data_IF_522651472494
#
_entry.id   IF_522651472494
#
_cell.length_a   1.000
_cell.length_b   1.000
_cell.length_c   1.000
_cell.angle_alpha   90.00
_cell.angle_beta   90.00
_cell.angle_gamma   90.00
#
_symmetry.space_group_name_H-M   'P 1'
#
loop_
_entity.id
_entity.type
_entity.pdbx_description
1 polymer ?
#
# COMPACT_ATOMS: atom_id res chain seq x y z
N UNK A 1 6.00 17.53 -1.98
CA UNK A 1 5.67 16.82 -2.69
C UNK A 1 4.80 14.99 -2.03
N UNK A 2 3.67 14.53 -2.54
CA UNK A 2 3.13 12.89 -2.14
C UNK A 2 4.04 12.17 -2.31
N UNK A 3 4.99 11.12 -1.56
CA UNK A 3 5.49 10.08 -2.61
C UNK A 3 4.34 8.95 -3.04
N UNK A 4 4.78 8.69 -4.44
CA UNK A 4 3.94 7.87 -5.23
C UNK A 4 5.16 6.63 -5.73
N UNK A 5 4.13 5.50 -4.95
CA UNK A 5 4.86 4.13 -4.91
C UNK A 5 4.69 3.88 -6.45
N UNK A 6 5.98 3.05 -6.91
CA UNK A 6 5.62 2.38 -8.34
C UNK A 6 6.03 1.32 -8.58
N UNK A 7 6.68 0.40 -7.37
CA UNK A 7 6.77 -0.89 -8.30
C UNK A 7 7.22 -1.34 -6.62
N UNK A 8 6.77 -2.91 -6.59
CA UNK A 8 7.76 -3.87 -4.98
C UNK A 8 9.09 -4.56 -5.48
N UNK A 9 9.95 -4.46 -4.86
CA UNK A 9 10.91 -4.99 -5.06
C UNK A 9 11.24 -5.67 -3.89
N UNK A 10 12.00 -7.20 -4.12
CA UNK A 10 12.48 -8.01 -2.95
C UNK A 10 13.90 -7.34 -2.65
N UNK A 11 14.68 -7.65 -1.34
CA UNK A 11 15.58 -6.64 -1.09
C UNK A 11 15.82 -7.35 -0.05
N UNK A 12 16.67 -8.59 -0.29
CA UNK A 12 17.36 -9.05 1.61
C UNK A 12 16.38 -9.97 1.48
N UNK A 13 15.42 -10.33 1.26
CA UNK A 13 14.30 -11.06 2.35
C UNK A 13 12.92 -10.46 2.49
N UNK A 14 13.12 -9.07 1.76
CA UNK A 14 12.28 -8.13 2.64
C UNK A 14 11.51 -7.27 1.13
N UNK A 15 10.41 -7.14 1.45
CA UNK A 15 9.48 -6.88 0.49
C UNK A 15 9.44 -5.35 0.26
N UNK A 16 10.04 -3.97 -0.55
CA UNK A 16 10.13 -2.81 -0.52
C UNK A 16 9.38 -2.20 -1.53
N UNK A 17 8.68 -1.41 -0.84
CA UNK A 17 8.33 -0.36 -2.00
C UNK A 17 9.41 0.71 -2.58
N UNK A 18 9.77 0.62 -4.09
CA UNK A 18 10.43 1.88 -4.65
C UNK A 18 9.57 3.33 -5.06
N UNK A 19 10.23 4.30 -5.06
CA UNK A 19 9.10 5.62 -5.51
C UNK A 19 10.78 6.33 -5.76
N UNK A 20 9.82 7.65 -6.65
CA UNK A 20 10.74 8.71 -7.37
C UNK A 20 11.19 8.31 -8.68
N UNK A 21 11.58 7.57 -9.26
CA UNK A 21 11.66 7.17 -10.92
C UNK A 21 12.75 7.23 -10.66
N UNK A 22 13.74 7.04 -9.70
CA UNK A 22 15.47 7.05 -9.82
C UNK A 22 15.60 5.41 -9.82
N UNK A 23 15.07 4.59 -10.15
CA UNK A 23 15.33 2.84 -9.80
C UNK A 23 14.82 2.55 -8.52
N UNK A 24 16.10 2.00 -7.86
CA UNK A 24 15.74 0.99 -6.93
C UNK A 24 16.27 1.62 -5.78
N UNK A 25 16.88 3.38 -5.72
CA UNK A 25 17.43 3.79 -4.51
C UNK A 25 16.85 3.93 -3.60
N UNK A 26 15.44 4.70 -3.99
CA UNK A 26 14.51 5.27 -2.84
C UNK A 26 13.35 4.10 -2.75
N UNK A 27 13.33 3.70 -1.48
CA UNK A 27 12.73 2.25 -1.34
C UNK A 27 12.54 2.74 0.52
N UNK A 28 10.69 2.13 0.51
CA UNK A 28 10.32 2.02 2.07
C UNK A 28 10.02 0.61 2.47
N UNK A 29 10.21 0.19 3.28
CA UNK A 29 9.66 -1.08 3.79
C UNK A 29 8.06 -1.32 3.68
N UNK A 30 7.68 -2.99 2.59
CA UNK A 30 6.46 -3.06 2.33
C UNK A 30 5.80 -3.58 3.80
N UNK A 31 4.42 -2.72 4.10
CA UNK A 31 3.67 -3.06 4.94
C UNK A 31 2.59 -3.53 4.63
N UNK A 32 2.22 -4.92 4.33
CA UNK A 32 1.30 -5.62 3.80
C UNK A 32 -0.07 -5.13 4.68
N UNK A 33 -0.20 -5.34 5.38
CA UNK A 33 -0.92 -4.78 6.54
C UNK A 33 -1.48 -3.72 7.16
N UNK A 34 -0.13 -2.63 6.54
CA UNK A 34 -0.69 -1.26 6.34
C UNK A 34 -1.25 -0.74 5.12
N UNK A 35 -2.38 -1.36 4.05
CA UNK A 35 -2.44 -1.09 2.48
C UNK A 35 -4.11 -0.24 3.04
N UNK A 36 -4.22 0.62 2.68
CA UNK A 36 -5.41 1.55 2.91
C UNK A 36 -6.10 1.44 1.41
N UNK A 37 -7.52 1.21 0.87
CA UNK A 37 -7.92 1.28 -0.45
C UNK A 37 -8.75 2.74 0.21
N UNK A 38 -8.99 3.57 -1.03
CA UNK A 38 -10.20 4.49 -0.91
C UNK A 38 -11.02 3.43 -1.94
N UNK A 39 -12.12 3.35 -1.51
CA UNK A 39 -13.53 2.47 -1.98
C UNK A 39 -14.03 3.59 -2.97
N UNK A 40 -14.04 5.18 -2.79
CA UNK A 40 -14.28 6.32 -3.75
C UNK A 40 -13.66 6.41 -5.01
N UNK A 41 -12.90 6.20 -5.07
CA UNK A 41 -11.71 6.55 -6.29
C UNK A 41 -10.97 5.53 -6.60
N UNK A 42 -11.07 4.30 -5.85
CA UNK A 42 -10.08 3.20 -6.22
C UNK A 42 -8.68 3.36 -6.02
N UNK A 43 -8.09 4.36 -5.28
CA UNK A 43 -7.28 4.74 -4.86
C UNK A 43 -5.97 3.21 -3.57
N UNK A 44 -5.03 3.59 -3.57
CA UNK A 44 -4.37 2.92 -2.84
C UNK A 44 -3.44 3.49 -2.24
N UNK A 45 -3.20 3.68 -1.00
CA UNK A 45 -2.36 4.71 -0.01
C UNK A 45 -1.54 3.48 1.05
N UNK A 46 -0.21 3.75 1.16
CA UNK A 46 0.44 3.33 2.13
C UNK A 46 1.14 4.36 3.02
N UNK A 47 2.04 3.82 4.33
CA UNK A 47 2.62 4.54 4.97
C UNK A 47 3.87 5.28 4.35
N UNK A 48 4.21 6.68 4.40
CA UNK A 48 5.38 7.42 3.60
C UNK A 48 5.95 7.95 5.18
N UNK A 49 7.01 8.33 4.91
CA UNK A 49 7.80 9.00 6.18
C UNK A 49 7.15 10.36 6.08
N UNK A 50 7.30 10.80 7.82
CA UNK A 50 6.50 12.17 8.28
C UNK A 50 6.89 13.33 6.79
N UNK A 51 8.88 12.98 6.64
CA UNK A 51 9.12 14.60 5.71
C UNK A 51 7.97 14.24 4.16
N UNK A 52 7.69 13.57 3.89
CA UNK A 52 7.03 13.24 2.87
C UNK A 52 5.45 13.49 2.78
N UNK A 53 5.12 13.74 4.24
CA UNK A 53 3.48 13.80 4.17
C UNK A 53 2.98 12.99 4.88
N UNK A 54 3.50 11.69 5.46
CA UNK A 54 2.98 10.60 6.28
C UNK A 54 2.38 9.79 5.26
N UNK A 55 1.64 9.72 4.12
CA UNK A 55 0.78 8.93 3.47
C UNK A 55 1.65 9.28 2.07
N UNK A 56 2.06 7.93 1.37
CA UNK A 56 2.24 7.94 0.35
C UNK A 56 1.29 7.26 -0.48
N UNK A 57 0.69 7.64 -2.08
CA UNK A 57 0.20 6.90 -3.34
C UNK A 57 0.66 5.83 -4.01
N UNK A 58 -0.13 5.02 -3.75
CA UNK A 58 0.07 3.49 -4.63
C UNK A 58 -0.25 4.24 -6.03
N UNK A 59 0.92 4.14 -7.56
CA UNK A 59 0.62 4.61 -8.75
C UNK A 59 -0.47 2.87 -9.27
N UNK A 60 -1.34 3.65 -9.80
CA UNK A 60 -2.74 3.02 -10.89
C UNK A 60 -2.09 1.30 -11.08
N UNK A 61 -1.18 1.07 -11.84
CA UNK A 61 -0.56 -0.17 -11.94
C UNK A 61 -0.09 -1.21 -10.75
N UNK A 62 0.71 -0.51 -9.83
CA UNK A 62 0.92 -1.43 -8.68
C UNK A 62 -0.42 -1.83 -7.92
N UNK A 63 -1.53 -0.28 -7.50
CA UNK A 63 -2.76 -0.68 -6.88
C UNK A 63 -3.40 -1.66 -7.37
N UNK A 64 -3.51 -2.04 -8.94
CA UNK A 64 -4.22 -2.99 -9.82
C UNK A 64 -4.05 -4.46 -9.26
N UNK A 65 -2.50 -4.78 -9.16
CA UNK A 65 -1.54 -5.83 -8.72
C UNK A 65 -2.22 -5.95 -7.39
N UNK A 66 -1.84 -4.61 -6.19
CA UNK A 66 -2.47 -4.91 -4.80
C UNK A 66 -3.93 -4.97 -4.46
N UNK A 67 -4.70 -4.31 -5.46
CA UNK A 67 -6.12 -4.98 -5.40
C UNK A 67 -6.86 -6.29 -5.67
N UNK A 68 -5.89 -7.07 -6.66
CA UNK A 68 -6.29 -7.91 -6.84
C UNK A 68 -5.89 -9.46 -5.51
N UNK A 69 -5.16 -9.17 -4.92
CA UNK A 69 -5.13 -9.77 -3.82
C UNK A 69 -5.80 -9.38 -2.37
N UNK A 70 -6.85 -8.22 -2.44
CA UNK A 70 -7.69 -7.55 -1.88
C UNK A 70 -8.21 -8.62 -1.16
N UNK A 71 -9.32 -8.91 -0.16
CA UNK A 71 -10.33 -9.81 0.70
C UNK A 71 -11.29 -8.84 1.30
N UNK A 72 -12.90 -8.94 0.81
CA UNK A 72 -13.66 -8.08 1.07
C UNK A 72 -14.47 -8.85 1.68
N UNK A 73 -13.94 -9.69 3.18
CA UNK A 73 -15.07 -10.56 4.02
C UNK A 73 -16.15 -9.29 4.58
N UNK A 74 -16.29 -8.95 4.55
CA UNK A 74 -16.98 -7.29 5.58
C UNK A 74 -18.26 -6.85 4.35
N UNK A 75 -17.92 -7.63 2.95
CA UNK A 75 -18.79 -7.14 1.77
C UNK A 75 -18.17 -6.49 0.74
N UNK A 76 -18.60 -6.31 -0.57
CA UNK A 76 -17.87 -5.70 -1.45
C UNK A 76 -17.95 -3.90 -1.72
N UNK A 77 -19.04 -3.64 -1.29
CA UNK A 77 -19.60 -2.13 -0.71
C UNK A 77 -18.39 -1.53 0.52
N UNK A 78 -17.70 -2.59 1.51
CA UNK A 78 -16.64 -1.83 2.33
C UNK A 78 -15.24 -2.18 1.95
N UNK A 79 -14.53 -1.01 2.68
CA UNK A 79 -13.03 -1.64 2.92
C UNK A 79 -12.04 -2.78 2.63
N UNK A 80 -11.34 -3.16 1.96
CA UNK A 80 -10.41 -4.26 2.21
C UNK A 80 -10.78 -4.87 3.95
N UNK A 81 -10.82 -6.45 4.21
CA UNK A 81 -10.55 -6.53 5.78
C UNK A 81 -9.50 -6.83 5.58
N UNK A 82 -8.28 -7.59 4.44
CA UNK A 82 -7.48 -9.20 4.59
C UNK A 82 -6.90 -8.40 3.43
N UNK A 83 -5.22 -8.85 3.20
CA UNK A 83 -4.60 -8.72 2.23
C UNK A 83 -3.83 -9.65 1.73
N UNK A 84 -3.82 -10.98 0.87
CA UNK A 84 -2.86 -11.87 0.48
C UNK A 84 -1.73 -11.71 -0.28
N UNK A 85 -0.66 -11.35 0.79
CA UNK A 85 0.97 -11.65 0.16
C UNK A 85 1.50 -12.97 -0.11
N UNK A 86 2.18 -13.19 -0.87
CA UNK A 86 3.14 -14.46 -1.38
C UNK A 86 2.26 -15.38 -0.59
N UNK A 87 1.28 -15.84 -0.51
CA UNK A 87 0.25 -16.66 0.21
C UNK A 87 0.30 -16.74 1.77
N UNK A 88 0.48 -15.43 2.17
CA UNK A 88 0.48 -15.22 3.44
C UNK A 88 -0.84 -14.17 3.16
N UNK A 89 -1.75 -14.46 4.17
CA UNK A 89 -3.24 -13.28 4.88
C UNK A 89 -2.55 -12.71 6.38
N UNK A 90 -2.99 -10.94 5.68
CA UNK A 90 -2.72 -10.11 6.65
C UNK A 90 -4.22 -9.14 7.10
N UNK A 91 -4.44 -9.28 8.14
CA UNK A 91 -5.60 -8.36 8.64
C UNK A 91 -4.73 -6.61 8.39
N UNK A 92 -5.89 -5.76 7.55
CA UNK A 92 -5.58 -4.83 7.04
C UNK A 92 -6.01 -3.98 8.16
N UNK A 93 -4.97 -3.20 8.71
CA UNK A 93 -5.07 -1.90 9.67
C UNK A 93 -5.12 -0.80 8.99
N UNK A 94 -6.25 -0.16 8.67
CA UNK A 94 -7.18 1.08 8.45
C UNK A 94 -7.01 1.89 9.46
N UNK A 95 -6.83 2.27 10.35
CA UNK A 95 -6.71 3.28 11.80
C UNK A 95 -5.94 4.31 11.57
N UNK A 96 -4.12 3.33 11.01
CA UNK A 96 -3.07 4.63 10.54
C UNK A 96 -3.58 5.60 9.64
N UNK A 97 -4.17 5.35 9.10
CA UNK A 97 -4.76 6.56 7.98
C UNK A 97 -5.91 7.22 8.11
N UNK A 98 -6.93 7.22 8.78
CA UNK A 98 -7.63 7.83 9.75
C UNK A 98 -6.77 9.14 10.59
N UNK A 99 -5.80 8.63 11.49
CA UNK A 99 -4.81 9.05 12.28
C UNK A 99 -4.11 9.95 11.89
N UNK A 100 -3.83 10.10 10.42
CA UNK A 100 -2.83 10.66 9.55
C UNK A 100 -3.40 11.76 8.72
N UNK A 101 -4.36 11.51 8.64
CA UNK A 101 -5.55 12.30 7.70
C UNK A 101 -6.36 13.47 8.13
#
# INVERSE_FOLDING_TARGET
MPIVYTHIVNKNNKDVLCYGHIGDIMYQDFQPDHIYMDNTTGRVYHPAPETAGSIGLIRSKLAIEISSNLRFYDGEDKSPTHFLWKDKEFVLNNEWFKKRK
#
